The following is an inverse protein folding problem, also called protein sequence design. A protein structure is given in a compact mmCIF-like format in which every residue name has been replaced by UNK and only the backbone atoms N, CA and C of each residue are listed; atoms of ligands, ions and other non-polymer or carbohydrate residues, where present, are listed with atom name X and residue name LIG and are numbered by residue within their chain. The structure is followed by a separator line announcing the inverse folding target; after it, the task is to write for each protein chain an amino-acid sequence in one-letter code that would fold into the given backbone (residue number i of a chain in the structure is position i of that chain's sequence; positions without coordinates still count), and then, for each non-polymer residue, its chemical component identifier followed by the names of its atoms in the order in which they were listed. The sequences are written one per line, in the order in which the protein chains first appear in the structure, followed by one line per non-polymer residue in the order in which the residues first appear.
data_IF_042614053120
#
_entry.id   IF_042614053120
#
_cell.length_a   1.000
_cell.length_b   1.000
_cell.length_c   1.000
_cell.angle_alpha   90.00
_cell.angle_beta   90.00
_cell.angle_gamma   90.00
#
_symmetry.space_group_name_H-M   'P 1'
#
loop_
_entity.id
_entity.type
_entity.pdbx_description
1 polymer ?
#
# COMPACT_ATOMS: atom_id res chain seq x y z
N UNK A 1 -5.14 -10.62 -4.88
CA UNK A 1 -5.14 -10.85 -3.75
C UNK A 1 -3.84 -10.75 -2.48
N UNK A 2 -4.15 -10.68 -1.27
CA UNK A 2 -2.82 -10.64 -0.35
C UNK A 2 -1.71 -10.92 -1.09
N UNK A 3 -1.84 -12.26 -1.42
CA UNK A 3 -0.36 -13.05 -1.97
C UNK A 3 0.16 -12.80 -3.07
N UNK A 4 -0.37 -12.03 -3.94
CA UNK A 4 -0.18 -11.14 -5.14
C UNK A 4 0.20 -10.20 -4.75
N UNK A 5 -0.02 -9.20 -3.97
CA UNK A 5 0.40 -8.31 -3.38
C UNK A 5 1.94 -8.32 -3.28
N UNK A 6 2.38 -9.57 -2.26
CA UNK A 6 3.57 -9.54 -1.04
C UNK A 6 4.21 -10.11 -2.58
N UNK A 7 4.06 -11.06 -3.65
CA UNK A 7 4.49 -11.31 -4.66
C UNK A 7 5.11 -10.15 -5.79
N UNK A 8 4.24 -9.42 -6.33
CA UNK A 8 4.65 -7.76 -6.60
C UNK A 8 5.32 -7.35 -5.83
N UNK A 9 5.31 -6.83 -3.89
CA UNK A 9 6.62 -6.25 -3.55
C UNK A 9 7.94 -6.59 -3.39
N UNK A 10 7.89 -8.33 -3.40
CA UNK A 10 9.15 -8.96 -3.81
C UNK A 10 9.99 -8.36 -4.86
N UNK A 11 8.88 -8.65 -5.66
CA UNK A 11 9.37 -8.61 -7.58
C UNK A 11 10.01 -7.24 -7.62
N UNK A 12 9.37 -6.06 -7.15
CA UNK A 12 10.22 -4.65 -7.15
C UNK A 12 11.19 -5.04 -6.01
N UNK A 13 11.58 -5.22 -5.17
CA UNK A 13 12.35 -5.59 -4.20
C UNK A 13 13.67 -6.18 -4.93
N UNK A 14 13.47 -6.91 -5.78
CA UNK A 14 14.68 -7.59 -6.20
C UNK A 14 14.83 -7.00 -8.30
N UNK A 15 14.38 -5.82 -8.03
CA UNK A 15 14.07 -5.22 -9.35
C UNK A 15 15.17 -3.97 -9.49
N UNK A 16 15.88 -3.69 -8.51
CA UNK A 16 17.47 -2.74 -8.54
C UNK A 16 16.67 -1.02 -8.48
N UNK A 17 15.03 -1.13 -8.65
CA UNK A 17 14.84 0.12 -8.38
C UNK A 17 15.11 0.54 -6.87
N UNK A 18 14.97 2.11 -6.80
CA UNK A 18 16.29 2.61 -5.67
C UNK A 18 14.58 3.40 -5.10
N UNK A 19 13.19 3.51 -5.11
CA UNK A 19 12.19 4.16 -4.74
C UNK A 19 11.05 3.79 -4.87
N UNK A 20 9.71 3.54 -4.59
CA UNK A 20 8.53 2.84 -4.32
C UNK A 20 7.46 4.50 -3.70
N UNK A 21 6.29 4.31 -4.00
CA UNK A 21 5.32 5.41 -3.77
C UNK A 21 4.38 3.94 -3.53
N UNK A 22 3.94 3.73 -2.18
CA UNK A 22 2.73 2.63 -2.12
C UNK A 22 1.41 3.27 -1.90
N UNK A 23 0.57 3.42 -2.74
CA UNK A 23 -0.95 3.87 -2.79
C UNK A 23 -1.98 3.20 -3.03
N UNK A 24 -2.73 3.68 -1.65
CA UNK A 24 -4.41 3.16 -1.80
C UNK A 24 -4.93 3.29 -3.55
N UNK A 25 -5.99 2.31 -3.65
CA UNK A 25 -6.96 2.36 -4.48
C UNK A 25 -7.94 3.21 -4.22
N UNK A 26 -7.92 4.53 -5.01
CA UNK A 26 -9.21 4.91 -4.58
C UNK A 26 -10.13 5.31 -5.59
N UNK A 27 -12.26 5.18 -5.98
CA UNK A 27 -12.98 5.26 -6.58
C UNK A 27 -13.32 6.50 -6.41
N UNK A 28 -12.92 7.06 -7.94
CA UNK A 28 -13.27 8.65 -7.66
C UNK A 28 -13.92 8.75 -8.93
N UNK A 29 -15.05 9.99 -8.63
CA UNK A 29 -15.96 9.84 -9.49
C UNK A 29 -15.61 10.59 -11.53
N UNK A 30 -16.16 10.03 -11.88
CA UNK A 30 -16.17 10.11 -13.35
C UNK A 30 -15.18 9.27 -13.83
N UNK A 31 -14.60 8.44 -13.58
CA UNK A 31 -13.62 6.89 -13.49
C UNK A 31 -14.23 6.08 -13.98
N UNK A 32 -13.75 5.04 -14.65
CA UNK A 32 -14.17 3.42 -15.46
C UNK A 32 -14.58 2.89 -13.69
N UNK A 33 -13.55 2.96 -13.22
CA UNK A 33 -13.76 2.45 -11.74
C UNK A 33 -14.63 2.51 -10.13
N UNK A 34 -15.30 3.74 -10.98
CA UNK A 34 -16.56 4.23 -10.06
C UNK A 34 -17.86 3.49 -10.83
N UNK A 35 -17.95 3.26 -12.25
CA UNK A 35 -19.10 2.29 -12.49
C UNK A 35 -19.11 0.96 -11.96
N UNK A 36 -17.26 0.84 -12.44
CA UNK A 36 -17.44 -1.04 -11.35
C UNK A 36 -17.56 -1.31 -9.99
N UNK A 37 -16.64 -0.29 -9.51
CA UNK A 37 -17.45 0.13 -8.12
C UNK A 37 -18.99 -0.10 -7.79
N UNK A 38 -20.02 0.79 -8.37
CA UNK A 38 -21.22 1.00 -8.20
C UNK A 38 -21.87 -0.76 -8.61
N UNK A 39 -21.50 -1.33 -9.79
CA UNK A 39 -21.85 -2.32 -9.97
C UNK A 39 -21.47 -3.63 -9.13
N UNK A 40 -20.34 -3.66 -8.24
CA UNK A 40 -20.43 -4.35 -7.59
C UNK A 40 -19.09 -5.46 -7.88
N UNK A 41 -18.73 -5.40 -8.80
CA UNK A 41 -17.55 -5.73 -9.69
C UNK A 41 -16.44 -6.15 -8.61
N UNK A 42 -15.90 -5.25 -7.72
CA UNK A 42 -15.06 -4.87 -6.40
C UNK A 42 -15.91 -4.62 -5.44
N UNK A 43 -14.75 -4.37 -4.26
CA UNK A 43 -14.88 -3.59 -3.18
C UNK A 43 -13.75 -2.87 -2.41
N UNK A 44 -13.87 -1.87 -1.98
CA UNK A 44 -12.83 -0.51 -1.84
C UNK A 44 -12.39 -1.55 -0.56
N UNK A 45 -10.70 -1.28 -0.01
CA UNK A 45 -9.89 -1.71 1.01
C UNK A 45 -10.50 -1.48 2.07
N UNK A 46 -10.44 -1.82 3.41
CA UNK A 46 -10.85 -1.39 4.43
C UNK A 46 -9.25 -1.04 5.23
N UNK A 47 -9.69 0.05 6.03
CA UNK A 47 -8.34 0.16 6.44
C UNK A 47 -6.81 -0.74 7.50
N UNK A 48 -7.75 -1.49 8.11
CA UNK A 48 -6.96 -2.22 8.68
C UNK A 48 -6.59 -3.02 7.88
N UNK A 49 -7.14 -4.01 7.02
CA UNK A 49 -6.70 -4.62 5.80
C UNK A 49 -4.85 -3.91 5.29
N UNK A 50 -5.82 -2.87 4.56
CA UNK A 50 -4.62 -1.78 4.15
C UNK A 50 -2.97 -1.55 4.77
N UNK A 51 -3.81 -1.24 5.91
CA UNK A 51 -2.16 -1.57 6.60
C UNK A 51 -1.32 -2.57 6.48
N UNK A 52 -2.13 -3.90 6.95
CA UNK A 52 -1.08 -5.16 7.01
C UNK A 52 -0.97 -5.45 5.93
N UNK A 53 -1.56 -4.96 4.52
CA UNK A 53 -1.21 -5.16 2.95
C UNK A 53 0.30 -3.88 3.19
N UNK A 54 0.59 -2.96 4.01
CA UNK A 54 1.65 -2.17 3.81
C UNK A 54 2.91 -2.60 4.58
N UNK A 55 2.22 -3.14 5.94
CA UNK A 55 3.69 -4.16 6.53
C UNK A 55 4.14 -5.48 5.78
N UNK A 56 3.26 -6.21 5.18
CA UNK A 56 3.66 -7.14 3.94
C UNK A 56 4.49 -6.42 3.26
N UNK A 57 3.93 -5.46 2.72
CA UNK A 57 5.05 -4.90 2.23
C UNK A 57 6.48 -4.37 2.65
N UNK A 58 6.46 -3.47 3.59
CA UNK A 58 7.65 -2.98 4.32
C UNK A 58 8.45 -4.64 4.28
N UNK A 59 8.07 -4.94 4.77
CA UNK A 59 8.93 -6.12 5.55
C UNK A 59 9.77 -6.89 3.90
N UNK A 60 8.95 -7.06 3.15
CA UNK A 60 9.66 -7.43 1.55
C UNK A 60 10.58 -6.65 0.82
N UNK A 61 10.48 -5.07 1.43
CA UNK A 61 10.97 -4.04 0.62
C UNK A 61 12.60 -4.42 1.03
N UNK A 62 13.74 -3.93 -0.05
CA UNK A 62 14.67 -3.86 0.53
C UNK A 62 15.17 -2.51 1.80
N UNK A 63 15.98 -2.88 3.11
CA UNK A 63 16.57 -1.72 3.43
C UNK A 63 16.67 -0.08 2.97
N UNK A 64 17.71 -0.29 1.83
CA UNK A 64 18.11 0.75 1.64
C UNK A 64 17.42 1.46 -0.07
N UNK A 65 15.92 1.16 -0.07
CA UNK A 65 15.41 1.39 -0.80
C UNK A 65 13.95 2.46 -0.16
N UNK A 66 14.27 3.52 -0.94
CA UNK A 66 13.32 4.97 -0.13
C UNK A 66 11.84 4.55 -0.49
N UNK A 67 10.90 4.51 0.88
CA UNK A 67 9.68 4.23 0.42
C UNK A 67 9.07 5.81 0.24
N UNK A 68 8.91 6.73 -0.62
CA UNK A 68 8.62 7.59 -0.93
C UNK A 68 7.42 8.37 -0.40
N UNK A 69 6.33 7.42 -0.17
CA UNK A 69 5.04 7.35 0.72
C UNK A 69 4.71 6.13 1.14
N UNK A 70 3.69 6.23 2.20
CA UNK A 70 2.72 4.92 2.64
C UNK A 70 1.34 4.79 2.19
N UNK A 71 1.03 5.98 1.89
CA UNK A 71 -0.50 6.33 1.69
C UNK A 71 -0.66 7.94 0.45
N UNK A 72 -1.75 7.73 -0.10
CA UNK A 72 -1.80 9.01 -0.52
C UNK A 72 -3.50 9.37 -0.64
N UNK A 73 -3.53 10.48 -1.09
CA UNK A 73 -4.77 11.22 -1.16
C UNK A 73 -5.32 11.28 -2.09
N UNK A 74 -7.41 11.07 -2.51
CA UNK A 74 -7.99 11.15 -3.59
C UNK A 74 -8.78 12.48 -3.24
N UNK A 75 -8.65 12.97 -4.84
CA UNK A 75 -9.25 14.52 -4.81
C UNK A 75 -10.63 14.28 -3.70
N UNK A 76 -10.68 15.41 -2.50
CA UNK A 76 -11.83 15.00 -1.69
C UNK A 76 -13.34 15.69 -2.47
N UNK A 77 -13.33 16.29 -3.13
CA UNK A 77 -14.86 16.28 -3.84
C UNK A 77 -15.40 15.19 -4.84
N UNK A 78 -14.47 14.20 -5.46
CA UNK A 78 -14.37 13.38 -6.16
C UNK A 78 -14.62 11.77 -5.31
N UNK A 79 -14.07 11.83 -4.13
CA UNK A 79 -13.96 10.00 -3.50
C UNK A 79 -15.19 10.24 -3.22
N UNK A 80 -15.38 8.69 -3.92
CA UNK A 80 -16.58 7.73 -3.56
C UNK A 80 -15.80 6.99 -2.54
N UNK A 81 -14.71 6.30 -2.31
CA UNK A 81 -13.99 5.00 -1.85
C UNK A 81 -13.19 4.56 -1.59
N UNK A 82 -12.16 4.41 -0.50
CA UNK A 82 -13.22 4.01 0.57
C UNK A 82 -13.05 5.33 1.54
N UNK A 83 -14.05 5.92 1.93
CA UNK A 83 -14.33 7.37 2.18
C UNK A 83 -13.31 7.69 3.74
N UNK A 84 -12.74 6.60 4.58
CA UNK A 84 -12.14 6.77 5.50
C UNK A 84 -10.38 7.19 5.34
N UNK A 85 -10.42 7.12 3.93
CA UNK A 85 -9.39 7.48 3.28
C UNK A 85 -9.13 9.16 3.32
N UNK A 86 -10.62 9.74 3.37
CA UNK A 86 -10.19 11.09 3.39
C UNK A 86 -9.55 11.94 4.45
N UNK A 87 -9.93 11.36 5.69
CA UNK A 87 -9.32 11.56 7.46
C UNK A 87 -7.43 11.77 7.49
N UNK A 88 -6.70 12.17 6.49
CA UNK A 88 -5.26 11.65 6.34
C UNK A 88 -4.71 12.04 8.01
N UNK A 89 -4.89 12.49 8.45
CA UNK A 89 -4.06 12.78 9.74
C UNK A 89 -4.62 11.38 10.55
N UNK A 90 -6.05 10.53 10.74
CA UNK A 90 -5.89 9.74 11.07
C UNK A 90 -5.75 8.64 10.31
N UNK A 91 -5.59 8.42 9.05
CA UNK A 91 -4.86 7.31 8.37
C UNK A 91 -3.27 7.34 8.80
N UNK A 92 -2.56 8.46 8.63
CA UNK A 92 -1.08 8.39 9.05
C UNK A 92 -1.05 7.65 10.68
N UNK A 93 -1.81 8.29 11.63
CA UNK A 93 -1.86 7.67 13.13
C UNK A 93 -1.90 6.59 12.78
N UNK A 94 -3.09 5.78 12.53
CA UNK A 94 -2.95 4.28 12.63
C UNK A 94 -2.53 3.30 11.72
N UNK A 95 -1.45 3.99 10.57
CA UNK A 95 -0.31 3.15 9.73
C UNK A 95 0.61 3.32 10.95
N UNK A 96 1.29 4.47 11.37
CA UNK A 96 2.46 4.73 12.60
C UNK A 96 2.08 3.68 13.82
N UNK A 97 0.97 3.62 14.32
CA UNK A 97 -0.02 3.07 15.40
C UNK A 97 0.39 1.53 15.18
N UNK A 98 0.14 0.99 14.13
CA UNK A 98 0.27 -0.66 13.97
C UNK A 98 1.68 -0.63 13.27
N UNK A 99 2.77 0.15 12.89
CA UNK A 99 4.34 -0.62 12.02
C UNK A 99 4.93 -0.34 13.75
N UNK A 100 4.53 0.56 14.78
CA UNK A 100 4.89 0.21 15.80
C UNK A 100 4.59 -0.97 16.93
N UNK A 101 3.13 -0.89 16.79
CA UNK A 101 2.62 -2.77 17.46
C UNK A 101 3.17 -3.57 17.02
N UNK A 102 3.11 -3.48 15.63
CA UNK A 102 3.43 -5.28 15.36
C UNK A 102 5.12 -4.95 14.89
N UNK A 103 5.93 -4.43 15.65
CA UNK A 103 7.39 -4.18 15.57
C UNK A 103 7.82 -4.11 13.59
N UNK A 104 7.19 -3.76 13.27
CA UNK A 104 7.21 -3.66 11.81
C UNK A 104 8.86 -3.29 11.16
N UNK A 105 10.14 -3.36 10.32
CA UNK A 105 11.48 -3.20 10.02
C UNK A 105 10.99 -3.43 8.50
N UNK A 106 11.23 -2.32 7.81
CA UNK A 106 11.28 -2.49 5.98
C UNK A 106 12.71 -3.59 6.30
N UNK A 107 12.56 -4.77 5.19
CA UNK A 107 13.46 -5.12 4.99
C UNK A 107 13.36 -6.66 5.60
N UNK A 108 12.64 -6.77 6.86
CA UNK A 108 12.43 -8.00 7.78
C UNK A 108 12.64 -9.20 6.99
N UNK A 109 11.98 -9.26 5.86
CA UNK A 109 11.89 -10.49 5.06
C UNK A 109 12.44 -10.48 3.75
N UNK A 110 13.35 -9.19 3.25
CA UNK A 110 13.99 -9.06 2.35
C UNK A 110 15.11 -10.29 2.38
N UNK A 111 15.07 -11.29 1.30
CA UNK A 111 16.30 -11.86 0.69
C UNK A 111 16.94 -11.36 -0.47
N UNK A 112 18.41 -11.13 0.26
CA UNK A 112 19.16 -10.12 -1.00
C UNK A 112 19.44 -10.73 -1.90
N UNK A 113 18.98 -10.83 -2.89
CA UNK A 113 19.53 -11.18 -4.50
C UNK A 113 20.91 -11.18 -4.31
N UNK A 114 21.35 -12.39 -4.59
CA UNK A 114 23.12 -13.04 -4.64
C UNK A 114 23.79 -12.09 -5.72
N UNK A 115 24.98 -11.00 -5.55
CA UNK A 115 25.10 -10.29 -6.07
C UNK A 115 25.57 -10.25 -7.47
N UNK A 116 25.65 -11.49 -7.85
CA UNK A 116 25.96 -12.14 -9.80
C UNK A 116 25.07 -12.35 -10.52
N UNK A 117 23.77 -11.92 -10.65
CA UNK A 117 22.83 -12.19 -11.80
C UNK A 117 22.46 -11.58 -12.30
#
# INVERSE_FOLDING_TARGET
TPEMIRQTAAYIGASGVQGIKLQLLHVLKGTDLAADYAAGKFSAMEMETYIQRLEDCLRLLPPQMVVHRLTGDGERAKLIAPLWSADKKRVLNAIWAALERDDVRQGQWYAARPENA
#
